data_IF_809698239501
#
_entry.id   IF_809698239501
#
_cell.length_a   1.000
_cell.length_b   1.000
_cell.length_c   1.000
_cell.angle_alpha   90.00
_cell.angle_beta   90.00
_cell.angle_gamma   90.00
#
_symmetry.space_group_name_H-M   'P 1'
#
loop_
_entity.id
_entity.type
_entity.pdbx_description
1 polymer ?
#
# COMPACT_ATOMS: atom_id res chain seq x y z
N UNK A 1 26.28 -2.12 -38.36
CA UNK A 1 25.42 -1.69 -37.41
C UNK A 1 24.36 -2.91 -36.42
N UNK A 2 24.04 -1.92 -35.67
CA UNK A 2 23.49 -2.99 -33.99
C UNK A 2 21.99 -3.76 -34.50
N UNK A 3 22.11 -4.79 -34.02
CA UNK A 3 20.99 -5.62 -34.96
C UNK A 3 20.16 -5.64 -33.67
N UNK A 4 18.90 -5.10 -34.40
CA UNK A 4 17.62 -4.95 -33.95
C UNK A 4 17.13 -6.22 -32.49
N UNK A 5 17.03 -5.54 -31.47
CA UNK A 5 16.55 -6.90 -30.52
C UNK A 5 15.32 -7.03 -29.72
N UNK A 6 14.92 -7.56 -28.98
CA UNK A 6 12.93 -7.55 -28.25
C UNK A 6 13.85 -8.48 -27.17
N UNK A 7 13.54 -7.91 -25.92
CA UNK A 7 13.53 -8.97 -25.11
C UNK A 7 12.36 -8.99 -23.72
N UNK A 8 12.22 -10.20 -23.61
CA UNK A 8 11.15 -10.76 -23.02
C UNK A 8 11.77 -11.49 -21.19
N UNK A 9 11.43 -12.04 -20.03
CA UNK A 9 11.93 -12.64 -18.86
C UNK A 9 12.88 -13.68 -19.63
N UNK A 10 12.48 -14.22 -20.28
CA UNK A 10 13.30 -15.82 -20.48
C UNK A 10 13.71 -15.93 -21.93
N UNK A 11 13.48 -14.85 -22.40
CA UNK A 11 13.61 -15.10 -24.23
C UNK A 11 14.64 -13.67 -24.70
N UNK A 12 15.20 -13.97 -25.91
CA UNK A 12 15.95 -12.93 -26.71
C UNK A 12 15.06 -12.98 -28.34
N UNK A 13 14.16 -11.93 -28.87
CA UNK A 13 14.27 -11.96 -30.39
C UNK A 13 15.43 -11.12 -30.76
N UNK A 14 15.96 -11.71 -31.73
CA UNK A 14 16.75 -11.27 -32.50
C UNK A 14 16.50 -11.23 -33.78
N UNK A 15 16.76 -9.57 -34.68
CA UNK A 15 15.59 -9.42 -36.20
C UNK A 15 16.68 -10.01 -36.99
N UNK A 16 15.49 -11.07 -38.10
CA UNK A 16 16.54 -11.80 -38.66
C UNK A 16 17.30 -11.39 -39.88
N UNK A 17 18.43 -12.29 -40.23
CA UNK A 17 19.02 -11.77 -41.02
C UNK A 17 19.45 -12.86 -42.53
N UNK A 18 20.21 -12.42 -43.45
CA UNK A 18 20.40 -13.38 -44.71
C UNK A 18 21.06 -14.83 -43.98
N UNK A 19 21.79 -14.57 -43.21
CA UNK A 19 22.43 -15.61 -42.20
C UNK A 19 21.44 -16.73 -41.59
N UNK A 20 21.08 -16.27 -41.14
CA UNK A 20 19.79 -17.00 -40.58
C UNK A 20 18.93 -18.22 -41.47
N UNK A 21 19.19 -18.29 -42.44
CA UNK A 21 18.29 -19.08 -43.17
C UNK A 21 18.58 -20.85 -43.09
N UNK A 22 19.64 -21.35 -42.33
CA UNK A 22 19.42 -22.13 -42.04
C UNK A 22 18.36 -22.83 -40.37
N UNK A 23 18.45 -21.70 -39.69
CA UNK A 23 17.49 -21.70 -38.35
C UNK A 23 16.62 -21.37 -38.69
N UNK A 24 15.89 -20.54 -39.99
CA UNK A 24 14.81 -20.66 -40.42
C UNK A 24 14.03 -21.61 -41.06
N UNK A 25 15.04 -22.28 -41.90
CA UNK A 25 14.59 -23.69 -42.72
C UNK A 25 14.07 -24.73 -41.28
N UNK A 26 15.21 -25.10 -40.81
CA UNK A 26 14.88 -25.89 -39.41
C UNK A 26 13.18 -25.77 -38.85
N UNK A 27 13.03 -24.64 -38.43
CA UNK A 27 11.59 -24.49 -38.17
C UNK A 27 10.41 -24.29 -39.12
N UNK A 28 10.69 -24.35 -40.38
CA UNK A 28 9.65 -24.35 -41.44
C UNK A 28 9.63 -25.57 -42.06
N UNK A 29 10.49 -26.14 -41.72
CA UNK A 29 10.25 -28.02 -41.90
C UNK A 29 10.07 -28.60 -40.97
N UNK A 30 8.96 -28.42 -40.75
CA UNK A 30 7.85 -29.07 -39.78
C UNK A 30 6.15 -28.97 -40.36
N UNK A 31 5.59 -29.87 -40.51
CA UNK A 31 4.09 -29.88 -40.87
C UNK A 31 3.51 -29.30 -40.14
N UNK A 32 3.95 -29.88 -38.86
CA UNK A 32 2.64 -29.60 -37.50
C UNK A 32 2.96 -27.41 -37.13
N UNK A 33 4.31 -27.29 -36.99
CA UNK A 33 4.69 -25.68 -37.52
C UNK A 33 3.75 -24.42 -38.07
N UNK A 34 4.14 -25.35 -39.50
CA UNK A 34 3.46 -25.17 -40.64
C UNK A 34 2.26 -24.88 -41.09
N UNK A 35 1.58 -26.06 -40.62
CA UNK A 35 0.38 -26.63 -40.56
C UNK A 35 -0.83 -25.19 -40.94
N UNK A 36 -0.63 -23.96 -40.48
CA UNK A 36 -1.83 -22.66 -40.10
C UNK A 36 -1.17 -21.80 -40.60
N UNK A 37 -0.11 -21.59 -41.28
CA UNK A 37 1.02 -20.70 -42.21
C UNK A 37 0.79 -21.23 -43.70
N UNK A 38 1.11 -22.15 -43.90
CA UNK A 38 1.29 -22.82 -45.62
C UNK A 38 0.62 -23.95 -45.82
N UNK A 39 -0.02 -24.98 -44.58
CA UNK A 39 -0.46 -25.45 -44.58
C UNK A 39 0.09 -27.44 -45.18
N UNK A 40 1.51 -27.23 -45.15
CA UNK A 40 2.61 -27.96 -45.02
C UNK A 40 4.30 -27.24 -45.09
N UNK A 41 4.90 -28.57 -44.40
CA UNK A 41 6.38 -27.94 -44.54
C UNK A 41 7.39 -27.59 -45.33
N UNK A 42 7.52 -26.83 -45.61
CA UNK A 42 8.19 -26.13 -46.82
C UNK A 42 10.08 -27.12 -46.96
N UNK A 43 10.04 -27.15 -48.03
CA UNK A 43 11.01 -27.36 -48.67
C UNK A 43 12.84 -26.51 -48.41
N UNK A 44 13.66 -26.74 -48.99
CA UNK A 44 14.78 -25.61 -48.49
C UNK A 44 14.36 -24.58 -49.60
N UNK A 45 14.30 -24.72 -50.80
CA UNK A 45 14.29 -23.36 -52.06
C UNK A 45 12.69 -22.66 -51.81
N UNK A 46 11.89 -23.25 -51.16
CA UNK A 46 10.61 -22.45 -50.79
C UNK A 46 10.83 -21.68 -49.49
N UNK A 47 11.67 -22.29 -48.15
CA UNK A 47 12.13 -21.75 -46.96
C UNK A 47 12.85 -20.45 -47.56
N UNK A 48 13.76 -20.80 -47.98
CA UNK A 48 15.13 -19.69 -48.63
C UNK A 48 14.45 -18.79 -49.25
N UNK A 49 13.73 -18.79 -50.27
CA UNK A 49 12.34 -17.94 -50.50
C UNK A 49 11.75 -16.86 -49.73
N UNK A 50 10.58 -17.56 -48.99
CA UNK A 50 9.58 -17.44 -48.19
C UNK A 50 11.12 -15.90 -47.13
N UNK A 51 11.97 -16.79 -46.91
CA UNK A 51 12.72 -15.41 -45.75
C UNK A 51 13.13 -14.37 -46.67
N UNK A 52 13.87 -14.41 -47.91
CA UNK A 52 14.04 -13.74 -48.56
C UNK A 52 12.95 -12.63 -49.03
N UNK A 53 11.94 -12.91 -49.12
CA UNK A 53 10.72 -12.15 -49.17
C UNK A 53 10.32 -11.21 -47.97
N UNK A 54 10.29 -12.23 -46.70
CA UNK A 54 10.24 -11.23 -45.69
C UNK A 54 11.69 -10.37 -45.08
N UNK A 55 12.43 -10.43 -45.79
CA UNK A 55 13.63 -9.89 -45.32
C UNK A 55 13.69 -8.47 -46.67
N UNK A 56 12.70 -8.31 -47.48
CA UNK A 56 12.89 -7.62 -48.40
C UNK A 56 11.64 -6.47 -47.94
N UNK A 57 10.32 -7.11 -47.11
CA UNK A 57 9.68 -6.23 -46.60
C UNK A 57 10.17 -5.18 -46.01
N UNK A 58 10.96 -5.31 -45.15
CA UNK A 58 11.32 -3.82 -43.80
C UNK A 58 13.09 -3.92 -43.62
N UNK A 59 13.70 -2.65 -44.00
CA UNK A 59 14.91 -2.27 -43.88
C UNK A 59 15.43 -2.60 -42.40
N UNK A 60 16.98 -2.43 -41.95
CA UNK A 60 17.87 -3.47 -41.19
C UNK A 60 17.32 -1.81 -39.84
N UNK A 61 16.74 -1.04 -40.09
CA UNK A 61 17.03 0.27 -39.17
C UNK A 61 15.52 0.58 -38.35
N UNK A 62 14.15 -0.70 -39.06
CA UNK A 62 13.06 -0.49 -38.28
C UNK A 62 13.24 -1.60 -37.87
N UNK A 63 12.23 -1.46 -36.30
CA UNK A 63 11.96 -2.33 -35.90
C UNK A 63 10.60 -3.26 -36.32
N UNK A 64 10.28 -2.96 -37.34
CA UNK A 64 9.14 -4.11 -37.85
C UNK A 64 10.11 -5.03 -38.69
N UNK A 65 9.44 -6.42 -39.19
CA UNK A 65 10.23 -7.71 -39.68
C UNK A 65 10.07 -9.23 -38.86
N UNK A 66 11.21 -9.61 -39.20
CA UNK A 66 10.95 -11.39 -38.68
C UNK A 66 11.83 -11.38 -37.82
N UNK A 67 11.68 -11.95 -36.46
CA UNK A 67 12.70 -12.32 -35.34
C UNK A 67 12.54 -13.50 -35.49
N UNK A 68 14.48 -14.26 -34.53
CA UNK A 68 14.24 -16.09 -34.05
C UNK A 68 13.69 -15.71 -32.94
N UNK A 69 13.54 -16.35 -32.29
CA UNK A 69 13.13 -16.38 -30.43
C UNK A 69 14.43 -17.21 -30.11
N UNK A 70 14.92 -17.06 -29.07
CA UNK A 70 15.88 -17.98 -28.63
C UNK A 70 15.59 -17.72 -27.01
N UNK A 71 16.53 -18.88 -26.46
CA UNK A 71 16.65 -18.73 -24.78
C UNK A 71 17.80 -18.10 -24.40
N UNK A 72 17.48 -17.41 -23.65
CA UNK A 72 18.07 -16.31 -22.97
C UNK A 72 19.51 -17.15 -22.24
N UNK A 73 19.04 -18.35 -21.76
CA UNK A 73 19.91 -19.05 -20.93
C UNK A 73 20.62 -20.27 -21.35
N UNK A 74 19.90 -20.53 -22.66
CA UNK A 74 20.95 -21.38 -23.21
C UNK A 74 21.49 -21.56 -25.18
N UNK A 75 21.09 -20.32 -25.49
CA UNK A 75 20.98 -19.77 -26.59
C UNK A 75 20.27 -20.67 -27.50
N UNK A 76 19.43 -22.08 -27.24
CA UNK A 76 18.52 -22.31 -28.11
C UNK A 76 17.71 -21.97 -28.87
N UNK A 77 17.20 -22.24 -29.95
CA UNK A 77 16.66 -21.68 -30.95
C UNK A 77 14.90 -22.38 -30.63
N UNK A 78 14.24 -21.31 -30.47
CA UNK A 78 12.71 -21.82 -29.64
C UNK A 78 11.55 -21.40 -30.86
N UNK A 79 11.39 -20.40 -31.61
CA UNK A 79 10.80 -20.22 -33.25
C UNK A 79 11.63 -19.04 -33.61
N UNK A 80 10.21 -18.86 -33.84
CA UNK A 80 10.28 -16.98 -34.67
C UNK A 80 9.06 -16.11 -34.49
N UNK A 81 8.97 -14.80 -34.28
CA UNK A 81 8.25 -13.45 -34.23
C UNK A 81 7.98 -12.45 -35.39
N UNK A 82 6.81 -12.14 -35.57
CA UNK A 82 7.01 -10.59 -36.24
C UNK A 82 6.38 -9.69 -35.86
N UNK A 83 6.49 -8.77 -36.24
CA UNK A 83 6.09 -7.14 -35.96
C UNK A 83 6.04 -6.92 -37.42
N UNK A 84 4.32 -6.56 -38.16
CA UNK A 84 4.53 -5.76 -39.06
C UNK A 84 3.21 -4.46 -39.23
N UNK A 85 3.41 -3.99 -39.99
CA UNK A 85 2.40 -2.76 -40.03
C UNK A 85 1.37 -3.06 -40.92
N UNK A 86 0.23 -3.10 -40.33
CA UNK A 86 -1.09 -3.21 -41.04
C UNK A 86 -1.73 -1.81 -41.19
N UNK A 87 -1.73 -1.06 -42.07
CA UNK A 87 -2.46 0.75 -42.24
C UNK A 87 -1.86 1.30 -41.46
N UNK A 88 -2.21 1.13 -40.15
CA UNK A 88 -2.35 2.12 -38.59
C UNK A 88 -1.71 1.00 -37.51
N UNK A 89 -2.16 0.40 -37.47
CA UNK A 89 -2.31 -1.14 -36.49
C UNK A 89 -1.21 -1.49 -36.52
N UNK A 90 -0.39 -1.79 -35.25
CA UNK A 90 1.14 -2.95 -35.45
C UNK A 90 0.45 -4.49 -34.80
N UNK A 91 0.60 -5.75 -36.11
CA UNK A 91 0.27 -7.00 -36.56
C UNK A 91 1.67 -7.59 -35.41
N UNK A 92 0.95 -8.45 -34.41
CA UNK A 92 2.32 -9.39 -33.96
C UNK A 92 1.89 -10.70 -34.42
N UNK A 93 2.75 -11.54 -34.27
CA UNK A 93 3.16 -13.35 -34.83
C UNK A 93 3.86 -13.81 -34.12
N UNK A 94 3.66 -14.72 -33.70
CA UNK A 94 4.71 -15.86 -33.20
C UNK A 94 4.29 -17.43 -34.29
N UNK A 95 5.29 -18.28 -33.92
CA UNK A 95 5.90 -19.56 -34.37
C UNK A 95 6.58 -20.49 -32.98
N UNK A 96 6.07 -21.33 -32.54
CA UNK A 96 6.74 -21.88 -31.80
C UNK A 96 7.59 -23.46 -32.01
N UNK A 97 8.55 -23.91 -32.07
CA UNK A 97 8.95 -25.05 -32.55
C UNK A 97 8.37 -25.96 -31.52
N UNK A 98 7.76 -27.06 -32.26
CA UNK A 98 6.82 -28.18 -31.57
C UNK A 98 7.59 -28.97 -29.91
N UNK A 99 8.58 -29.12 -30.57
CA UNK A 99 9.29 -29.66 -28.98
C UNK A 99 9.44 -28.53 -27.65
N UNK A 100 8.84 -27.16 -27.55
CA UNK A 100 8.81 -26.48 -26.87
C UNK A 100 7.34 -25.61 -26.77
N UNK A 101 6.20 -26.62 -27.29
CA UNK A 101 4.67 -26.60 -27.14
C UNK A 101 4.35 -26.56 -25.65
N UNK A 102 3.00 -26.58 -25.22
CA UNK A 102 2.54 -26.06 -24.07
C UNK A 102 3.67 -25.71 -22.56
N UNK A 103 4.64 -25.14 -22.88
CA UNK A 103 5.66 -24.64 -21.91
C UNK A 103 4.90 -23.41 -21.49
N UNK A 104 4.13 -22.58 -21.77
CA UNK A 104 4.15 -21.07 -21.53
C UNK A 104 4.25 -20.15 -22.64
N UNK A 105 5.70 -20.65 -23.32
CA UNK A 105 6.54 -19.70 -24.16
C UNK A 105 5.34 -18.52 -25.18
N UNK A 106 4.87 -18.98 -25.99
CA UNK A 106 3.98 -18.34 -26.94
C UNK A 106 3.05 -17.30 -26.31
N UNK A 107 2.74 -17.32 -24.95
CA UNK A 107 1.82 -16.38 -24.55
C UNK A 107 3.23 -14.72 -23.70
N UNK A 108 3.92 -15.67 -23.06
CA UNK A 108 5.17 -14.77 -22.62
C UNK A 108 5.70 -14.05 -24.36
N UNK A 109 5.93 -14.44 -24.72
CA UNK A 109 6.83 -14.00 -26.92
C UNK A 109 4.88 -12.99 -26.67
N UNK A 110 4.03 -13.52 -26.84
CA UNK A 110 3.10 -12.54 -27.04
C UNK A 110 2.89 -11.15 -26.23
N UNK A 111 3.00 -11.41 -25.09
CA UNK A 111 2.72 -10.04 -23.91
C UNK A 111 4.11 -9.60 -24.06
N UNK A 112 5.38 -10.31 -24.50
CA UNK A 112 6.43 -9.38 -25.10
C UNK A 112 6.42 -8.42 -26.23
N UNK A 113 5.94 -9.01 -27.33
CA UNK A 113 5.58 -8.35 -28.25
C UNK A 113 4.38 -6.93 -28.39
N UNK A 114 3.28 -7.32 -27.26
CA UNK A 114 2.45 -6.04 -27.24
C UNK A 114 3.16 -4.94 -26.77
N UNK A 115 3.72 -5.50 -25.49
CA UNK A 115 4.28 -4.93 -24.50
C UNK A 115 5.29 -3.18 -25.48
N UNK A 116 6.31 -4.48 -26.04
CA UNK A 116 7.10 -3.54 -27.18
C UNK A 116 6.44 -2.88 -28.11
N UNK A 117 5.54 -3.02 -28.58
CA UNK A 117 5.06 -2.36 -29.66
C UNK A 117 3.89 -1.16 -29.01
N UNK A 118 3.39 -0.95 -27.70
CA UNK A 118 3.00 -0.25 -26.85
C UNK A 118 3.68 0.82 -26.60
N UNK A 119 5.01 0.13 -25.81
CA UNK A 119 6.32 1.16 -25.27
C UNK A 119 6.62 1.67 -26.10
N UNK A 120 7.48 0.62 -27.08
CA UNK A 120 8.63 1.56 -28.26
C UNK A 120 8.63 2.40 -28.82
N UNK A 121 7.02 1.37 -29.93
CA UNK A 121 6.48 1.90 -31.27
C UNK A 121 5.29 2.63 -31.06
N UNK A 122 5.14 2.97 -29.79
CA UNK A 122 3.96 3.95 -29.00
C UNK A 122 2.46 3.69 -30.17
N UNK A 123 2.47 2.43 -30.38
CA UNK A 123 1.28 1.55 -31.31
C UNK A 123 -0.05 1.90 -30.57
N UNK A 124 -0.88 2.47 -31.72
CA UNK A 124 -2.20 3.01 -31.29
C UNK A 124 -3.18 2.05 -30.85
N UNK A 125 -2.83 0.54 -31.43
CA UNK A 125 -3.86 -0.58 -31.63
C UNK A 125 -2.58 -1.63 -32.14
N UNK A 126 -2.96 -2.67 -31.08
CA UNK A 126 -1.86 -3.89 -31.87
C UNK A 126 -3.49 -4.62 -31.71
N UNK A 127 -2.70 -5.74 -32.97
CA UNK A 127 -3.33 -6.60 -33.20
C UNK A 127 -2.77 -7.79 -33.91
N UNK A 128 -3.81 -8.87 -33.97
CA UNK A 128 -3.09 -10.25 -34.49
C UNK A 128 -4.07 -11.32 -34.55
N UNK A 129 -3.73 -11.96 -36.08
CA UNK A 129 -5.02 -12.53 -37.35
C UNK A 129 -4.12 -14.16 -36.60
N UNK A 130 -5.65 -15.00 -36.28
CA UNK A 130 -5.16 -16.35 -36.09
C UNK A 130 -6.08 -17.22 -37.06
N UNK A 131 -5.48 -18.45 -37.84
CA UNK A 131 -6.80 -19.49 -38.02
C UNK A 131 -7.78 -19.88 -37.75
N UNK A 132 -9.15 -19.89 -37.61
CA UNK A 132 -10.30 -20.29 -36.67
C UNK A 132 -10.30 -21.79 -35.97
N UNK A 133 -9.16 -22.32 -36.89
CA UNK A 133 -9.12 -24.01 -36.14
C UNK A 133 -8.22 -24.08 -35.50
N UNK A 134 -6.84 -22.98 -35.14
CA UNK A 134 -5.88 -22.85 -34.27
C UNK A 134 -6.60 -22.57 -32.53
N UNK A 135 -7.32 -23.49 -32.04
CA UNK A 135 -7.11 -23.50 -30.59
C UNK A 135 -6.49 -23.08 -29.73
N UNK A 136 -5.16 -23.49 -30.35
CA UNK A 136 -3.76 -23.28 -29.14
C UNK A 136 -3.84 -21.75 -29.26
N UNK A 137 -3.38 -21.27 -30.83
CA UNK A 137 -3.21 -19.56 -30.49
C UNK A 137 -4.04 -18.97 -30.23
N UNK A 138 -5.33 -19.55 -30.45
CA UNK A 138 -6.76 -18.37 -29.70
C UNK A 138 -6.45 -17.93 -28.36
N UNK A 139 -6.44 -19.31 -27.45
CA UNK A 139 -6.53 -19.14 -25.95
C UNK A 139 -4.80 -18.33 -25.71
N UNK A 140 -4.00 -18.83 -26.28
CA UNK A 140 -2.22 -17.91 -26.34
C UNK A 140 -2.72 -16.23 -25.99
N UNK A 141 -3.62 -15.65 -27.15
CA UNK A 141 -4.02 -14.37 -27.46
C UNK A 141 -5.07 -13.55 -26.37
N UNK A 142 -5.55 -14.93 -25.88
CA UNK A 142 -6.63 -14.38 -24.76
C UNK A 142 -5.96 -14.34 -23.42
N UNK A 143 -5.33 -14.71 -23.02
CA UNK A 143 -4.05 -14.97 -22.18
C UNK A 143 -3.17 -13.79 -22.19
N UNK A 144 -2.98 -13.65 -23.37
CA UNK A 144 -1.72 -12.24 -23.56
C UNK A 144 -2.98 -10.76 -23.45
N UNK A 145 -3.98 -11.05 -23.37
CA UNK A 145 -5.26 -9.63 -22.69
C UNK A 145 -5.22 -9.30 -24.10
N UNK A 146 -5.60 -10.36 -25.37
CA UNK A 146 -6.05 -9.80 -26.46
C UNK A 146 -7.87 -10.38 -26.58
N UNK A 147 -8.69 -9.61 -26.90
CA UNK A 147 -9.88 -9.87 -27.72
C UNK A 147 -9.87 -10.30 -29.10
N UNK A 148 -10.94 -11.11 -29.45
CA UNK A 148 -11.22 -11.20 -30.56
C UNK A 148 -12.67 -10.29 -31.15
N UNK A 149 -12.74 -9.97 -32.10
CA UNK A 149 -13.54 -8.79 -32.47
C UNK A 149 -14.39 -8.34 -34.37
N UNK A 150 -13.19 -9.65 -34.82
CA UNK A 150 -13.74 -9.93 -36.08
C UNK A 150 -13.73 -11.13 -36.57
N UNK A 151 -14.01 -11.72 -37.28
CA UNK A 151 -13.79 -13.24 -37.98
C UNK A 151 -14.32 -12.29 -39.91
N UNK A 152 -12.59 -12.72 -40.25
CA UNK A 152 -12.59 -12.34 -41.45
C UNK A 152 -12.58 -13.59 -42.66
N UNK A 153 -13.72 -13.74 -43.49
CA UNK A 153 -13.38 -14.67 -44.20
C UNK A 153 -12.95 -14.39 -45.71
N UNK A 154 -11.93 -14.86 -46.25
CA UNK A 154 -11.34 -14.99 -47.21
C UNK A 154 -11.23 -16.03 -48.26
N UNK A 155 -11.01 -15.91 -49.40
CA UNK A 155 -11.16 -16.88 -50.08
C UNK A 155 -10.55 -18.73 -50.17
N UNK A 156 -9.25 -18.78 -49.07
CA UNK A 156 -8.76 -19.69 -49.17
C UNK A 156 -8.46 -20.08 -47.90
N UNK A 157 -9.08 -19.17 -46.67
CA UNK A 157 -8.76 -19.14 -45.34
C UNK A 157 -9.45 -18.44 -44.06
N UNK A 158 -10.22 -18.92 -43.59
CA UNK A 158 -11.15 -18.02 -42.23
C UNK A 158 -10.46 -17.78 -41.41
N UNK A 159 -9.86 -16.33 -40.58
CA UNK A 159 -9.42 -16.02 -39.49
C UNK A 159 -10.30 -15.38 -38.36
N UNK A 160 -9.62 -15.22 -37.50
CA UNK A 160 -10.07 -14.34 -36.74
C UNK A 160 -9.35 -13.16 -36.19
N UNK A 161 -9.91 -11.78 -35.84
CA UNK A 161 -8.85 -10.60 -35.57
C UNK A 161 -8.87 -10.03 -34.24
N UNK A 162 -7.83 -10.33 -33.71
CA UNK A 162 -7.73 -10.16 -32.67
C UNK A 162 -6.91 -8.93 -32.26
N UNK A 163 -7.37 -8.11 -31.63
CA UNK A 163 -6.81 -6.71 -30.41
C UNK A 163 -6.25 -6.64 -29.10
N UNK A 164 -5.03 -6.38 -28.96
CA UNK A 164 -5.06 -5.93 -27.07
C UNK A 164 -5.79 -4.86 -26.73
N UNK A 165 -6.47 -5.26 -25.81
CA UNK A 165 -7.55 -4.10 -25.05
C UNK A 165 -7.51 -4.74 -23.17
N UNK A 166 -6.56 -3.74 -23.00
CA UNK A 166 -6.28 -3.79 -21.62
C UNK A 166 -7.39 -4.41 -20.76
N UNK A 167 -7.36 -5.42 -20.07
CA UNK A 167 -8.71 -5.48 -19.46
C UNK A 167 -8.48 -4.68 -18.15
N UNK A 168 -9.61 -3.53 -17.94
CA UNK A 168 -9.89 -3.35 -16.61
C UNK A 168 -10.27 -4.38 -15.92
N UNK A 169 -9.28 -5.03 -15.26
CA UNK A 169 -9.37 -5.83 -14.23
C UNK A 169 -10.47 -5.85 -13.53
N UNK A 170 -11.44 -6.25 -13.76
CA UNK A 170 -12.72 -6.45 -12.46
C UNK A 170 -12.57 -6.74 -11.17
N UNK A 171 -11.50 -7.62 -11.07
CA UNK A 171 -11.08 -7.91 -9.52
C UNK A 171 -10.47 -6.38 -8.98
N UNK A 172 -9.85 -5.69 -9.55
CA UNK A 172 -9.36 -4.43 -9.02
C UNK A 172 -10.55 -3.50 -9.10
N UNK A 173 -11.69 -3.69 -9.29
CA UNK A 173 -12.89 -2.74 -8.98
C UNK A 173 -13.15 -2.91 -8.19
N UNK A 174 -13.63 -4.09 -7.79
CA UNK A 174 -14.58 -5.05 -6.62
C UNK A 174 -13.72 -4.80 -5.53
N UNK A 175 -12.03 -4.29 -5.27
CA UNK A 175 -11.24 -4.78 -4.48
C UNK A 175 -11.16 -2.97 -3.97
N UNK A 176 -11.64 -2.05 -4.82
CA UNK A 176 -11.32 -0.72 -4.72
C UNK A 176 -12.65 -0.35 -3.98
N UNK A 177 -13.83 -1.27 -4.58
CA UNK A 177 -15.32 -0.89 -3.69
C UNK A 177 -15.33 -1.35 -1.78
N UNK A 178 -14.95 -2.32 -2.08
CA UNK A 178 -14.57 -3.04 -0.71
C UNK A 178 -13.46 -1.91 0.24
N UNK A 179 -12.90 -2.02 0.04
CA UNK A 179 -12.21 -0.81 0.67
C UNK A 179 -12.65 0.76 0.44
N UNK A 180 -13.73 0.80 -0.40
CA UNK A 180 -14.13 2.22 -0.20
C UNK A 180 -15.77 2.01 0.80
N UNK A 181 -15.86 0.95 0.66
CA UNK A 181 -17.05 0.45 1.93
C UNK A 181 -16.56 0.42 3.41
N UNK A 182 -15.59 -0.16 3.53
CA UNK A 182 -14.93 0.11 4.89
C UNK A 182 -14.35 1.36 5.36
N UNK A 183 -14.34 2.27 4.85
CA UNK A 183 -13.72 3.79 5.10
C UNK A 183 -14.85 4.40 5.35
N UNK A 184 -16.12 4.03 4.40
CA UNK A 184 -17.32 4.42 4.75
C UNK A 184 -18.12 4.19 5.94
N UNK A 185 -17.81 2.86 6.13
CA UNK A 185 -18.13 2.12 7.71
C UNK A 185 -17.25 2.78 8.62
N UNK A 186 -16.16 2.96 8.84
CA UNK A 186 -15.51 3.56 9.87
C UNK A 186 -15.18 5.54 9.77
N UNK A 187 -15.94 6.15 9.14
CA UNK A 187 -16.38 7.05 8.79
C UNK A 187 -18.05 7.31 9.74
N UNK A 188 -18.63 6.52 9.46
CA UNK A 188 -20.09 6.11 10.05
C UNK A 188 -19.99 6.14 11.56
N UNK A 189 -19.06 5.23 11.85
CA UNK A 189 -19.06 4.71 12.97
C UNK A 189 -18.33 5.85 14.28
N UNK A 190 -17.11 6.46 13.12
CA UNK A 190 -16.52 7.76 14.20
C UNK A 190 -17.83 8.74 14.45
N UNK A 191 -18.87 9.04 13.60
CA UNK A 191 -19.73 10.18 13.69
C UNK A 191 -20.83 9.84 14.96
N UNK A 192 -21.21 8.27 14.78
CA UNK A 192 -21.67 7.98 16.08
C UNK A 192 -21.62 7.60 16.68
N UNK A 193 -19.62 7.19 17.62
CA UNK A 193 -19.14 7.17 18.67
C UNK A 193 -18.87 8.31 19.59
N UNK A 194 -18.96 8.00 20.22
CA UNK A 194 -18.76 9.24 21.69
C UNK A 194 -16.94 9.74 21.06
N UNK A 195 -16.74 11.53 21.14
CA UNK A 195 -15.39 11.69 21.05
C UNK A 195 -14.96 12.19 22.44
N UNK A 196 -15.24 12.31 22.98
CA UNK A 196 -15.32 12.84 24.86
C UNK A 196 -14.52 11.57 25.29
N UNK A 197 -13.71 11.66 26.50
CA UNK A 197 -13.52 10.74 27.44
C UNK A 197 -13.15 11.33 28.79
N UNK A 198 -13.24 10.77 29.65
CA UNK A 198 -13.44 10.92 30.73
C UNK A 198 -12.67 9.92 31.88
N UNK A 199 -11.86 10.50 33.30
CA UNK A 199 -11.58 9.37 33.69
C UNK A 199 -11.54 10.03 35.07
N UNK A 200 -12.31 9.98 36.58
CA UNK A 200 -12.14 10.50 37.52
C UNK A 200 -11.61 9.51 38.80
N UNK A 201 -10.92 9.21 39.95
CA UNK A 201 -10.37 8.63 40.99
C UNK A 201 -11.01 9.63 42.08
N UNK A 202 -11.15 8.45 43.07
CA UNK A 202 -11.13 9.81 44.52
C UNK A 202 -10.21 8.73 45.74
N UNK A 203 -10.05 8.95 46.81
CA UNK A 203 -9.30 8.69 47.87
C UNK A 203 -10.01 9.41 49.00
N UNK A 204 -10.49 9.06 50.45
CA UNK A 204 -10.12 9.52 51.52
C UNK A 204 -8.94 9.95 52.20
N UNK A 205 -8.72 10.67 52.42
CA UNK A 205 -7.22 11.25 53.40
C UNK A 205 -7.48 11.72 54.68
N UNK A 206 -7.06 10.94 56.22
CA UNK A 206 -7.64 11.64 57.22
C UNK A 206 -6.91 13.00 57.61
N UNK A 207 -6.80 14.08 57.00
CA UNK A 207 -6.36 15.47 57.39
C UNK A 207 -7.75 16.33 57.08
N UNK A 208 -6.95 17.35 57.79
CA UNK A 208 -8.60 19.05 57.50
C UNK A 208 -8.22 19.22 56.07
N UNK A 209 -9.16 19.70 55.60
CA UNK A 209 -9.43 19.73 54.41
C UNK A 209 -8.49 21.33 53.86
N UNK A 210 -8.65 22.01 54.71
CA UNK A 210 -7.70 23.24 54.31
C UNK A 210 -5.98 22.97 54.45
N UNK A 211 -5.44 21.65 54.76
CA UNK A 211 -3.99 20.86 54.96
C UNK A 211 -3.79 20.45 53.72
N UNK A 212 -5.11 19.94 53.35
CA UNK A 212 -5.06 18.75 51.84
C UNK A 212 -5.26 19.54 50.51
N UNK A 213 -6.01 20.71 50.78
CA UNK A 213 -6.00 21.78 49.54
C UNK A 213 -4.43 22.56 49.60
N UNK A 214 -3.77 22.75 50.37
CA UNK A 214 -2.65 23.63 50.62
C UNK A 214 -1.55 22.85 49.78
N UNK A 215 -1.68 21.39 50.48
CA UNK A 215 -0.53 20.64 49.36
C UNK A 215 -0.95 20.56 47.84
N UNK A 216 -2.20 19.86 47.75
CA UNK A 216 -2.77 20.05 46.12
C UNK A 216 -2.50 20.86 45.58
N UNK A 217 -2.86 22.02 45.81
CA UNK A 217 -2.40 23.55 44.84
C UNK A 217 -1.59 23.63 44.57
N UNK A 218 -0.13 22.82 44.99
CA UNK A 218 1.01 23.37 44.63
C UNK A 218 1.41 22.04 43.30
N UNK A 219 1.76 22.52 42.48
CA UNK A 219 2.17 21.33 40.95
C UNK A 219 2.99 20.88 41.48
N UNK A 220 4.49 21.52 41.73
CA UNK A 220 5.71 20.53 42.24
C UNK A 220 5.62 19.71 43.37
N UNK A 221 4.37 19.89 44.19
CA UNK A 221 3.88 18.64 44.82
C UNK A 221 3.93 17.32 44.70
N UNK A 222 3.39 17.38 43.38
CA UNK A 222 2.66 16.22 42.09
C UNK A 222 3.48 15.51 42.11
N UNK A 223 5.06 16.17 41.99
CA UNK A 223 6.31 15.06 41.90
C UNK A 223 6.60 14.25 43.00
N UNK A 224 6.08 14.57 44.51
CA UNK A 224 6.41 13.38 45.36
C UNK A 224 5.86 12.13 45.61
N UNK A 225 3.95 12.11 44.67
CA UNK A 225 3.39 11.71 45.12
C UNK A 225 2.52 10.95 43.64
N UNK A 226 2.60 11.48 42.62
CA UNK A 226 2.58 11.04 41.11
C UNK A 226 3.01 9.72 40.80
N UNK A 227 2.57 8.92 40.06
CA UNK A 227 2.90 7.77 39.52
C UNK A 227 3.90 7.93 38.31
N UNK A 228 3.75 8.57 37.27
CA UNK A 228 4.55 8.89 36.16
C UNK A 228 6.08 9.45 37.10
N UNK A 229 6.28 9.90 37.70
CA UNK A 229 7.60 10.37 38.60
C UNK A 229 8.46 9.01 38.59
N UNK A 230 8.07 7.57 38.88
CA UNK A 230 8.66 6.74 38.84
C UNK A 230 8.32 5.74 37.60
N UNK A 231 7.95 6.44 36.50
CA UNK A 231 8.24 6.06 35.34
C UNK A 231 9.44 6.41 34.64
N UNK A 232 9.99 7.31 34.76
CA UNK A 232 11.18 7.95 34.23
C UNK A 232 12.21 8.39 35.24
N UNK A 233 13.21 7.87 35.89
CA UNK A 233 14.21 8.72 36.68
C UNK A 233 14.36 9.46 36.51
N UNK A 234 14.76 10.30 35.57
CA UNK A 234 16.00 11.20 35.07
C UNK A 234 15.00 11.93 33.96
N UNK A 235 13.23 12.26 34.13
CA UNK A 235 12.43 13.24 33.47
C UNK A 235 13.03 14.47 33.90
N UNK A 236 12.90 15.38 33.16
CA UNK A 236 13.40 16.64 33.16
C UNK A 236 12.54 17.79 33.33
N UNK A 237 12.51 18.33 34.47
CA UNK A 237 11.40 19.36 34.55
C UNK A 237 11.80 20.89 34.66
N UNK A 238 10.78 21.84 34.01
CA UNK A 238 10.59 22.93 34.16
C UNK A 238 9.74 24.04 34.55
N UNK A 239 9.88 24.91 35.41
CA UNK A 239 8.56 25.64 35.94
C UNK A 239 8.97 26.81 35.36
N UNK A 240 7.45 27.39 35.40
CA UNK A 240 7.49 29.25 35.23
C UNK A 240 6.25 29.18 35.91
N UNK A 241 6.87 30.95 36.63
CA UNK A 241 5.59 31.50 37.34
C UNK A 241 5.90 30.95 38.96
N UNK A 242 4.64 31.73 39.45
CA UNK A 242 4.39 31.10 41.06
C UNK A 242 3.88 29.97 41.25
N UNK A 243 4.52 29.24 41.78
CA UNK A 243 3.62 27.55 42.16
C UNK A 243 2.36 27.91 43.14
N UNK A 244 0.98 26.80 42.93
CA UNK A 244 0.01 27.14 43.82
C UNK A 244 -0.60 28.60 43.06
N UNK A 245 -0.45 29.39 42.08
CA UNK A 245 -1.06 30.08 41.58
C UNK A 245 -1.75 30.20 40.04
N UNK A 246 -2.74 31.04 39.41
CA UNK A 246 -3.29 30.74 38.19
C UNK A 246 -2.07 31.18 37.45
N UNK A 247 -1.49 30.21 36.28
CA UNK A 247 -0.62 30.36 35.09
C UNK A 247 0.48 29.98 35.48
N UNK A 248 0.67 29.45 36.79
CA UNK A 248 2.49 28.33 36.87
C UNK A 248 1.81 27.15 36.13
N UNK A 249 3.11 26.97 35.44
CA UNK A 249 3.46 25.84 34.27
C UNK A 249 4.28 24.98 35.14
N UNK A 250 4.56 23.47 34.79
CA UNK A 250 4.83 22.64 35.22
C UNK A 250 5.56 21.62 33.73
N UNK A 251 6.31 21.89 33.50
CA UNK A 251 6.78 21.39 31.96
C UNK A 251 7.57 20.11 32.45
N UNK A 252 7.64 19.00 31.30
CA UNK A 252 8.12 17.55 31.59
C UNK A 252 8.85 17.66 30.55
N UNK A 253 10.11 17.08 30.34
CA UNK A 253 10.48 16.04 29.04
C UNK A 253 11.12 14.60 29.53
N UNK A 254 10.77 13.51 29.14
CA UNK A 254 10.99 12.14 29.90
C UNK A 254 11.43 11.02 28.46
N UNK A 255 11.08 9.71 29.18
CA UNK A 255 11.77 8.57 27.95
C UNK A 255 10.12 8.41 27.23
N UNK A 256 9.77 7.93 26.23
CA UNK A 256 9.10 7.28 25.24
C UNK A 256 7.54 6.66 26.50
N UNK A 257 7.57 6.65 27.38
CA UNK A 257 6.81 6.39 28.42
C UNK A 257 6.03 7.33 29.10
N UNK A 258 7.17 8.49 29.43
CA UNK A 258 6.26 9.94 29.77
C UNK A 258 5.93 10.52 28.52
N UNK A 259 6.98 10.81 27.79
CA UNK A 259 6.79 11.98 26.44
C UNK A 259 6.91 13.05 27.13
N UNK A 260 6.60 14.42 26.64
CA UNK A 260 6.56 15.38 26.61
C UNK A 260 6.00 16.19 26.78
N UNK A 261 5.47 17.29 27.43
CA UNK A 261 4.35 18.46 27.78
C UNK A 261 4.49 19.26 28.91
N UNK A 262 3.37 19.85 29.16
CA UNK A 262 3.52 21.01 30.04
C UNK A 262 1.72 20.62 31.17
N UNK A 263 2.15 20.63 31.97
CA UNK A 263 0.64 21.27 33.30
C UNK A 263 0.29 22.68 33.37
N UNK A 264 -0.82 23.73 33.14
CA UNK A 264 -0.72 24.83 33.54
C UNK A 264 -1.84 24.80 34.47
N UNK A 265 -1.84 25.62 35.82
CA UNK A 265 -3.13 25.97 36.81
C UNK A 265 -3.99 27.02 35.53
N UNK A 266 -4.87 26.51 35.45
CA UNK A 266 -5.62 27.92 34.75
C UNK A 266 -6.63 28.18 35.54
N UNK A 267 -7.47 27.68 36.89
CA UNK A 267 -8.11 28.27 37.78
C UNK A 267 -8.08 27.11 39.26
N UNK A 268 -8.59 28.72 40.26
CA UNK A 268 -8.40 27.69 41.73
C UNK A 268 -9.59 28.59 42.43
N UNK A 269 -10.09 27.50 43.05
CA UNK A 269 -11.72 27.59 43.67
C UNK A 269 -10.83 27.34 44.82
N UNK A 270 -10.22 28.21 45.88
CA UNK A 270 -9.43 28.56 47.11
C UNK A 270 -10.42 27.23 47.84
N UNK A 271 -9.21 26.79 48.38
CA UNK A 271 -10.48 25.42 49.33
C UNK A 271 -10.44 24.68 49.12
N UNK A 272 -11.37 24.43 47.63
CA UNK A 272 -11.97 23.17 46.79
C UNK A 272 -11.57 23.21 45.58
N UNK A 273 -11.17 23.65 45.22
CA UNK A 273 -10.77 22.68 43.32
C UNK A 273 -9.49 23.81 42.52
N UNK A 274 -9.05 22.89 42.10
CA UNK A 274 -7.56 23.47 41.34
C UNK A 274 -7.67 22.61 39.96
N UNK A 275 -8.22 23.22 38.94
CA UNK A 275 -8.28 23.25 37.10
C UNK A 275 -7.27 23.45 36.79
N UNK A 276 -6.63 22.29 35.64
CA UNK A 276 -5.28 22.31 34.90
C UNK A 276 -5.72 21.85 33.56
N UNK A 277 -4.74 22.77 32.79
CA UNK A 277 -4.99 22.16 31.68
C UNK A 277 -3.28 21.53 31.34
N UNK A 278 -3.82 20.06 30.60
CA UNK A 278 -2.30 19.37 30.00
C UNK A 278 -2.34 19.54 28.97
N UNK A 279 -0.98 19.75 27.82
CA UNK A 279 -0.94 19.98 26.60
C UNK A 279 0.70 19.09 26.31
N UNK A 280 0.17 18.30 25.74
CA UNK A 280 1.27 16.87 25.16
C UNK A 280 1.51 17.29 24.09
N UNK A 281 2.93 17.22 23.89
CA UNK A 281 3.63 17.20 22.79
C UNK A 281 4.03 16.27 21.75
N UNK A 282 4.63 15.15 22.59
CA UNK A 282 5.07 13.87 22.20
C UNK A 282 4.49 12.80 23.15
N UNK A 283 4.39 11.57 22.51
CA UNK A 283 4.55 11.35 21.12
C UNK A 283 3.27 12.09 20.58
N UNK A 284 2.17 11.98 20.65
CA UNK A 284 0.89 12.79 20.00
C UNK A 284 0.65 14.27 20.37
N UNK A 285 0.66 15.16 19.93
CA UNK A 285 -0.20 16.71 20.25
C UNK A 285 -1.47 16.27 20.67
N UNK A 286 -1.78 16.87 21.92
CA UNK A 286 -3.29 16.84 22.51
C UNK A 286 -3.28 18.00 23.76
N UNK A 287 -4.64 18.21 23.88
CA UNK A 287 -4.88 19.36 25.24
C UNK A 287 -5.90 18.80 25.70
N UNK A 288 -5.45 18.30 27.20
CA UNK A 288 -6.83 18.16 28.56
C UNK A 288 -6.91 18.82 29.51
N UNK A 289 -8.18 18.64 29.84
CA UNK A 289 -8.56 19.58 31.41
C UNK A 289 -8.59 18.32 32.19
N UNK A 290 -7.78 19.11 33.59
CA UNK A 290 -7.69 17.87 34.48
C UNK A 290 -8.03 18.85 35.76
N UNK A 291 -8.22 18.13 36.76
CA UNK A 291 -8.80 18.71 38.16
C UNK A 291 -8.16 18.18 39.06
N UNK A 292 -8.00 18.71 40.64
CA UNK A 292 -8.27 18.16 41.87
C UNK A 292 -9.68 19.10 42.79
N UNK A 293 -10.33 18.37 43.07
CA UNK A 293 -11.38 18.36 44.35
C UNK A 293 -11.03 17.92 45.85
N UNK A 294 -11.49 19.12 46.63
CA UNK A 294 -11.59 19.14 48.08
C UNK A 294 -12.50 18.62 48.70
N UNK A 295 -13.31 17.90 48.89
CA UNK A 295 -14.54 17.66 50.00
C UNK A 295 -14.57 17.35 51.25
N UNK A 296 -14.65 18.25 52.43
CA UNK A 296 -14.70 18.08 53.81
C UNK A 296 -15.38 16.83 54.11
N UNK A 297 -15.51 15.56 54.54
CA UNK A 297 -15.83 14.43 54.93
C UNK A 297 -16.71 14.94 56.16
N UNK A 298 -15.13 15.15 57.23
CA UNK A 298 -15.20 15.37 58.78
C UNK A 298 -14.40 16.80 58.79
N UNK A 299 -14.85 17.36 59.82
CA UNK A 299 -13.39 18.05 60.23
C UNK A 299 -11.64 17.85 60.16
N UNK A 300 -11.65 16.39 60.55
CA UNK A 300 -10.25 15.60 60.01
C UNK A 300 -10.45 14.68 58.98
N UNK A 301 -11.64 15.00 57.91
CA UNK A 301 -11.08 13.91 56.53
C UNK A 301 -11.58 14.66 55.84
N UNK A 302 -10.76 14.74 54.57
CA UNK A 302 -11.05 14.97 53.10
C UNK A 302 -11.41 13.96 52.46
N UNK A 303 -12.24 13.91 51.39
CA UNK A 303 -12.06 13.24 50.12
C UNK A 303 -11.49 14.19 49.24
N UNK A 304 -10.72 14.02 48.33
CA UNK A 304 -9.83 14.15 47.26
C UNK A 304 -10.90 13.29 45.79
N UNK A 305 -10.95 14.23 45.00
CA UNK A 305 -11.25 13.71 43.88
C UNK A 305 -9.84 14.11 42.41
N UNK A 306 -9.51 13.17 41.89
CA UNK A 306 -8.78 13.77 40.59
C UNK A 306 -8.99 13.03 39.63
N UNK A 307 -9.19 14.12 38.70
CA UNK A 307 -10.00 14.23 37.05
C UNK A 307 -9.31 14.43 36.17
N UNK A 308 -9.52 13.73 34.68
CA UNK A 308 -9.16 13.92 33.68
C UNK A 308 -10.18 14.00 32.34
N UNK A 309 -10.27 15.12 31.64
CA UNK A 309 -10.97 14.75 30.43
C UNK A 309 -10.17 15.38 29.28
N UNK A 310 -10.84 15.06 28.12
CA UNK A 310 -10.19 15.27 27.14
C UNK A 310 -11.46 14.62 25.93
N UNK A 311 -10.75 15.09 24.56
CA UNK A 311 -11.53 14.93 23.25
C UNK A 311 -11.08 14.50 22.26
N UNK A 312 -11.23 13.19 21.59
CA UNK A 312 -10.59 12.81 20.29
C UNK A 312 -11.07 12.81 19.07
N UNK A 313 -10.01 13.43 17.97
CA UNK A 313 -10.84 14.44 16.80
C UNK A 313 -11.43 13.08 15.88
N UNK A 314 -12.52 13.05 15.46
CA UNK A 314 -12.99 12.10 14.69
C UNK A 314 -11.97 12.31 13.19
N UNK A 315 -11.67 11.28 12.72
CA UNK A 315 -12.21 9.76 12.88
C UNK A 315 -11.55 9.17 13.65
N UNK A 316 -10.65 9.66 14.41
CA UNK A 316 -9.36 9.10 15.84
C UNK A 316 -10.59 8.21 16.68
N UNK A 317 -11.56 9.04 16.81
CA UNK A 317 -12.64 8.65 17.96
C UNK A 317 -13.18 7.36 18.27
N UNK A 318 -12.79 6.56 17.11
CA UNK A 318 -13.37 5.32 16.55
C UNK A 318 -12.19 4.36 17.57
N UNK A 319 -11.01 4.84 18.16
CA UNK A 319 -9.94 3.77 18.63
C UNK A 319 -10.40 4.19 20.50
N UNK A 320 -11.02 5.45 20.61
CA UNK A 320 -11.50 5.56 21.94
C UNK A 320 -11.88 4.12 22.63
N UNK A 321 -12.50 3.03 22.24
CA UNK A 321 -13.27 1.77 23.34
C UNK A 321 -12.05 0.76 23.17
N UNK A 322 -10.72 1.07 22.48
CA UNK A 322 -9.41 0.08 22.89
C UNK A 322 -8.65 0.49 23.27
N UNK A 323 -8.30 1.92 23.32
CA UNK A 323 -7.04 2.82 24.26
C UNK A 323 -7.23 1.86 25.71
N UNK A 324 -9.17 1.66 26.23
CA UNK A 324 -8.10 1.53 27.91
C UNK A 324 -8.51 2.34 28.97
N UNK A 325 -8.87 3.33 28.27
CA UNK A 325 -8.08 5.07 28.96
C UNK A 325 -8.72 4.55 30.71
N UNK A 326 -10.10 3.89 30.68
CA UNK A 326 -10.31 4.54 31.95
C UNK A 326 -9.71 3.17 33.18
N UNK A 327 -9.41 2.24 32.88
CA UNK A 327 -8.46 0.95 33.28
C UNK A 327 -7.33 1.57 33.64
N UNK A 328 -6.68 2.22 32.54
CA UNK A 328 -4.57 2.02 32.55
C UNK A 328 -4.58 3.91 33.09
N UNK A 329 -5.33 4.91 32.57
CA UNK A 329 -5.25 5.97 33.04
C UNK A 329 -5.90 6.35 34.84
N UNK A 330 -6.70 5.45 34.78
CA UNK A 330 -7.73 5.53 36.43
C UNK A 330 -7.13 4.36 37.46
N UNK A 331 -6.05 3.29 36.63
CA UNK A 331 -5.44 2.81 37.71
C UNK A 331 -3.75 3.90 38.10
N UNK A 332 -3.77 4.48 37.32
CA UNK A 332 -2.34 5.40 37.62
C UNK A 332 -2.82 6.75 38.60
N UNK A 333 -4.08 7.04 38.25
CA UNK A 333 -4.57 7.94 39.35
C UNK A 333 -5.19 7.54 40.71
N UNK A 334 -5.58 6.16 40.84
CA UNK A 334 -5.69 5.69 42.35
C UNK A 334 -4.35 5.12 42.74
N UNK A 335 -3.45 4.96 42.34
CA UNK A 335 -2.31 4.75 42.69
C UNK A 335 -1.78 6.11 43.28
N UNK A 336 -1.63 7.28 42.23
CA UNK A 336 -1.31 8.42 42.77
C UNK A 336 -1.63 8.84 43.84
N UNK A 337 -3.17 8.71 43.74
CA UNK A 337 -4.31 9.36 45.08
C UNK A 337 -3.40 8.33 46.81
N UNK A 338 -3.01 7.25 46.17
CA UNK A 338 -3.30 6.31 47.20
C UNK A 338 -1.69 6.99 48.12
N UNK A 339 -0.29 6.77 46.98
CA UNK A 339 0.63 7.73 47.45
C UNK A 339 0.27 9.02 48.12
N UNK A 340 -0.32 9.83 47.68
CA UNK A 340 -0.75 11.29 48.12
C UNK A 340 -1.37 11.11 49.64
N UNK A 341 -2.28 9.68 49.53
CA UNK A 341 -2.88 9.67 51.35
C UNK A 341 -1.40 9.28 52.30
N UNK A 342 -1.03 8.10 51.24
CA UNK A 342 0.34 7.65 52.43
C UNK A 342 1.41 8.55 53.18
N UNK A 343 1.54 9.81 51.95
CA UNK A 343 2.42 11.02 52.36
C UNK A 343 1.88 12.27 53.58
N UNK A 344 0.18 12.28 53.07
CA UNK A 344 -0.28 13.71 53.97
C UNK A 344 -0.43 12.27 55.50
N UNK A 345 -0.40 11.39 55.49
CA UNK A 345 -1.36 10.77 57.02
C UNK A 345 0.49 10.04 57.84
N UNK A 346 1.17 10.10 57.44
CA UNK A 346 2.62 10.45 58.69
C UNK A 346 2.28 11.37 59.00
#
# INVERSE_FOLDING_TARGET
MKVKTISTENFVLTKMTAADGDKYFRLSNNDNVMKYVTGHALDRQESDKMLRTFLAEYGNDTYLGRYLIESRSSGELIGTAKLDMDSSEVEIGYRIMEEHWGKGIATEIARGLIHFAKQTLHAKQVIAYVNVANAASIRVLEKAGMVNVERIEDLDEVKYKFIYSPQKNPFMKKVLYIILGLIVIVLVAAFIMPKDYAVEREVIINRPKSQVFEYIKSLKNQDNWSVWMGKDPNIKKNYTGTDGTVGFTSMWEGNKDVGKGEQEITKITEGERVDTQLRFIEPFESTNDAYMITEAVDPSATKVKWGFSGSMPIPMNVMLPFMGMEESVGKDFQDGLNNLKGLLEK
#
